data_IF_958225547932
#
_entry.id   IF_958225547932
#
_cell.length_a   1.000
_cell.length_b   1.000
_cell.length_c   1.000
_cell.angle_alpha   90.00
_cell.angle_beta   90.00
_cell.angle_gamma   90.00
#
_symmetry.space_group_name_H-M   'P 1'
#
loop_
_entity.id
_entity.type
_entity.pdbx_description
1 polymer ?
#
# COMPACT_ATOMS: atom_id res chain seq x y z
N UNK A 1 -16.96 -15.11 34.52
CA UNK A 1 -17.35 -16.16 33.47
C UNK A 1 -17.92 -15.19 32.59
N UNK A 2 -17.08 -14.88 31.73
CA UNK A 2 -17.02 -13.73 30.64
C UNK A 2 -16.80 -14.42 29.41
N UNK A 3 -18.16 -14.39 28.36
CA UNK A 3 -18.32 -15.04 26.88
C UNK A 3 -17.18 -13.78 26.29
N UNK A 4 -16.27 -14.51 25.50
CA UNK A 4 -15.43 -13.92 24.67
C UNK A 4 -15.99 -13.56 23.58
N UNK A 5 -16.58 -12.15 22.67
CA UNK A 5 -17.06 -12.61 21.30
C UNK A 5 -16.22 -12.44 20.66
N UNK A 6 -16.50 -13.55 19.60
CA UNK A 6 -15.11 -13.81 18.30
C UNK A 6 -15.27 -12.36 17.61
N UNK A 7 -14.41 -11.89 16.82
CA UNK A 7 -14.08 -10.68 16.08
C UNK A 7 -14.93 -11.10 14.53
N UNK A 8 -14.72 -12.65 14.53
CA UNK A 8 -15.49 -12.82 12.88
C UNK A 8 -16.70 -12.33 12.27
N UNK A 9 -17.55 -11.68 13.33
CA UNK A 9 -18.92 -11.46 12.53
C UNK A 9 -19.12 -9.98 11.66
N UNK A 10 -17.59 -9.55 12.06
CA UNK A 10 -17.54 -7.94 11.72
C UNK A 10 -17.60 -8.10 9.83
N UNK A 11 -16.56 -8.94 10.00
CA UNK A 11 -16.17 -8.94 8.22
C UNK A 11 -17.07 -9.59 7.08
N UNK A 12 -17.96 -10.06 7.47
CA UNK A 12 -18.71 -10.84 6.90
C UNK A 12 -19.90 -10.23 5.83
N UNK A 13 -20.46 -9.03 6.70
CA UNK A 13 -21.27 -8.19 6.49
C UNK A 13 -21.13 -7.46 5.13
N UNK A 14 -20.05 -6.61 4.88
CA UNK A 14 -19.54 -5.92 3.50
C UNK A 14 -19.99 -6.44 2.12
N UNK A 15 -19.95 -7.80 2.06
CA UNK A 15 -19.60 -7.95 0.66
C UNK A 15 -21.23 -7.96 -0.22
N UNK A 16 -22.10 -8.07 0.49
CA UNK A 16 -23.46 -8.33 -0.24
C UNK A 16 -24.05 -7.09 -0.98
N UNK A 17 -23.52 -5.90 -0.99
CA UNK A 17 -24.01 -4.64 -1.55
C UNK A 17 -23.71 -4.48 -2.83
N UNK A 18 -22.65 -5.61 -3.41
CA UNK A 18 -22.10 -4.89 -5.39
C UNK A 18 -23.25 -5.55 -5.70
N UNK A 19 -24.50 -5.94 -6.34
CA UNK A 19 -24.86 -6.62 -7.04
C UNK A 19 -26.15 -5.74 -7.84
N UNK A 20 -26.04 -5.01 -8.77
CA UNK A 20 -27.18 -4.69 -9.62
C UNK A 20 -26.57 -3.71 -10.66
N UNK A 21 -26.76 -4.34 -11.75
CA UNK A 21 -27.30 -3.16 -12.75
C UNK A 21 -26.46 -4.08 -14.04
N UNK A 22 -26.89 -5.11 -14.97
CA UNK A 22 -26.32 -4.93 -16.06
C UNK A 22 -27.23 -4.42 -17.19
N UNK A 23 -26.96 -3.70 -18.56
CA UNK A 23 -28.01 -3.46 -19.62
C UNK A 23 -26.55 -2.44 -20.47
N UNK A 24 -26.15 -2.87 -21.96
CA UNK A 24 -27.00 -3.24 -22.55
C UNK A 24 -26.93 -2.02 -24.54
N UNK A 25 -26.25 -2.34 -24.84
CA UNK A 25 -25.99 -1.33 -26.07
C UNK A 25 -24.90 -1.57 -26.85
N UNK A 26 -25.53 -2.65 -28.17
CA UNK A 26 -24.53 -2.65 -29.64
C UNK A 26 -24.37 -1.26 -30.20
N UNK A 27 -23.04 -1.21 -30.95
CA UNK A 27 -23.13 -0.60 -32.05
C UNK A 27 -21.53 -0.92 -32.90
N UNK A 28 -21.48 -1.38 -34.32
CA UNK A 28 -20.58 -1.88 -34.86
C UNK A 28 -20.16 -0.06 -35.96
N UNK A 29 -19.01 0.00 -36.02
CA UNK A 29 -18.70 0.58 -37.52
C UNK A 29 -17.36 0.10 -37.73
N UNK A 30 -17.11 -0.06 -38.71
CA UNK A 30 -15.38 -0.86 -39.41
C UNK A 30 -14.83 0.60 -40.21
N UNK A 31 -13.19 0.02 -40.32
CA UNK A 31 -13.09 0.34 -41.21
C UNK A 31 -12.02 -0.54 -41.67
N UNK A 32 -11.36 -0.67 -43.09
CA UNK A 32 -11.12 -1.63 -43.68
C UNK A 32 -9.08 -1.18 -44.17
N UNK A 33 -8.20 -1.83 -43.59
CA UNK A 33 -7.26 -1.89 -44.56
C UNK A 33 -6.35 -0.75 -45.29
N UNK A 34 -4.55 -0.66 -45.17
CA UNK A 34 -3.73 -0.86 -46.27
C UNK A 34 -2.24 -0.68 -45.55
N UNK A 35 -1.81 -1.93 -45.88
CA UNK A 35 -0.25 -2.24 -46.22
C UNK A 35 1.03 -1.31 -45.94
N UNK A 36 2.03 -1.77 -45.45
CA UNK A 36 3.58 -2.39 -45.98
C UNK A 36 4.19 -0.80 -46.34
N UNK A 37 5.60 -1.26 -45.43
CA UNK A 37 6.90 -0.55 -45.48
C UNK A 37 7.75 -0.75 -44.28
N UNK A 38 8.77 -1.70 -44.28
CA UNK A 38 9.10 -1.92 -45.24
C UNK A 38 11.07 -0.95 -44.67
N UNK A 39 11.74 -1.32 -43.76
CA UNK A 39 13.28 -0.92 -43.08
C UNK A 39 13.91 -1.67 -42.75
N UNK A 40 14.81 -2.53 -43.19
CA UNK A 40 15.90 -3.38 -42.72
C UNK A 40 16.70 -2.56 -41.36
N UNK A 41 16.74 -2.60 -40.27
CA UNK A 41 18.15 -2.48 -39.19
C UNK A 41 18.66 -3.66 -38.96
N UNK A 42 20.09 -3.38 -39.88
CA UNK A 42 21.32 -4.78 -39.16
C UNK A 42 21.61 -4.48 -37.44
N UNK A 43 21.72 -5.69 -36.69
CA UNK A 43 22.77 -5.39 -35.71
C UNK A 43 24.12 -5.97 -35.84
N UNK A 44 25.42 -5.91 -35.29
CA UNK A 44 26.10 -6.80 -35.06
C UNK A 44 26.45 -7.16 -34.45
N UNK A 45 27.12 -8.43 -34.53
CA UNK A 45 27.51 -9.42 -33.29
C UNK A 45 28.32 -9.25 -32.47
N UNK A 46 28.03 -9.01 -31.26
CA UNK A 46 28.98 -8.90 -29.76
C UNK A 46 28.12 -9.41 -28.55
N UNK A 47 28.25 -11.01 -27.97
CA UNK A 47 27.62 -10.91 -26.80
C UNK A 47 28.56 -10.05 -25.68
N UNK A 48 28.07 -9.80 -25.02
CA UNK A 48 27.78 -9.32 -23.49
C UNK A 48 27.09 -10.12 -22.21
N UNK A 49 27.18 -10.40 -21.34
CA UNK A 49 26.50 -11.05 -20.76
C UNK A 49 25.62 -10.17 -19.71
N UNK A 50 24.07 -10.29 -20.28
CA UNK A 50 23.07 -9.57 -19.43
C UNK A 50 23.12 -9.66 -17.89
N UNK A 51 24.14 -9.34 -17.27
CA UNK A 51 23.94 -9.19 -15.98
C UNK A 51 24.14 -7.88 -15.66
N UNK A 52 23.15 -6.88 -15.91
CA UNK A 52 22.87 -5.73 -15.60
C UNK A 52 21.82 -5.32 -14.23
N UNK A 53 22.48 -4.74 -13.69
CA UNK A 53 21.74 -4.67 -12.48
C UNK A 53 20.27 -3.76 -12.24
N UNK A 54 19.34 -4.63 -12.34
CA UNK A 54 17.64 -3.64 -12.32
C UNK A 54 17.93 -3.35 -10.87
N UNK A 55 18.39 -2.27 -10.63
CA UNK A 55 17.97 -1.08 -9.67
C UNK A 55 16.59 -1.22 -9.50
N UNK A 56 16.00 -2.00 -8.88
CA UNK A 56 14.08 -1.75 -8.60
C UNK A 56 14.38 -0.12 -7.90
N UNK A 57 13.63 0.37 -8.37
CA UNK A 57 12.74 1.60 -8.72
C UNK A 57 11.53 1.47 -8.02
N UNK A 58 11.15 1.71 -6.39
CA UNK A 58 9.87 1.43 -6.27
C UNK A 58 9.10 2.34 -6.61
N UNK A 59 7.97 2.44 -7.37
CA UNK A 59 6.95 3.34 -7.14
C UNK A 59 5.53 2.58 -7.07
N UNK A 60 4.85 2.60 -5.58
CA UNK A 60 3.67 1.94 -5.34
C UNK A 60 2.68 2.42 -6.03
N UNK A 61 1.91 1.69 -6.60
CA UNK A 61 0.20 1.81 -7.24
C UNK A 61 0.30 0.39 -8.24
N UNK A 62 0.66 -0.72 -8.11
CA UNK A 62 0.27 -2.29 -9.00
C UNK A 62 0.67 -3.22 -8.54
N UNK A 63 0.44 -4.31 -8.71
CA UNK A 63 0.51 -5.60 -8.30
C UNK A 63 2.47 -6.02 -7.69
N UNK A 64 2.36 -6.00 -6.31
CA UNK A 64 3.50 -6.46 -5.39
C UNK A 64 4.08 -7.72 -5.66
N UNK A 65 5.20 -7.72 -6.61
CA UNK A 65 6.04 -8.39 -7.20
C UNK A 65 7.58 -9.22 -6.42
N UNK A 66 7.26 -10.51 -5.86
CA UNK A 66 8.80 -10.80 -5.68
C UNK A 66 9.07 -11.97 -6.03
N UNK A 67 10.45 -11.90 -7.26
CA UNK A 67 10.95 -12.85 -7.28
C UNK A 67 11.78 -13.78 -6.39
N UNK A 68 11.08 -15.02 -6.27
CA UNK A 68 11.44 -15.93 -5.05
C UNK A 68 11.64 -17.19 -5.61
N UNK A 69 12.89 -18.57 -5.75
CA UNK A 69 12.87 -19.79 -5.87
C UNK A 69 12.65 -19.87 -7.49
N UNK A 70 12.91 -19.18 -8.57
CA UNK A 70 12.26 -19.18 -9.90
C UNK A 70 10.72 -18.97 -10.02
N UNK A 71 10.42 -18.34 -8.73
CA UNK A 71 8.76 -18.49 -8.68
C UNK A 71 8.83 -16.32 -9.18
N UNK A 72 7.16 -16.36 -9.28
CA UNK A 72 7.18 -14.68 -9.11
C UNK A 72 5.97 -14.63 -7.74
N UNK A 73 6.41 -14.32 -6.79
CA UNK A 73 4.89 -14.03 -5.60
C UNK A 73 4.61 -12.95 -5.65
N UNK A 74 3.48 -12.93 -6.14
CA UNK A 74 2.40 -11.83 -6.60
C UNK A 74 1.23 -11.74 -5.17
N UNK A 75 1.09 -10.02 -4.93
CA UNK A 75 0.29 -9.97 -3.76
C UNK A 75 -0.42 -7.99 -4.70
N UNK A 76 -1.73 -8.47 -4.15
CA UNK A 76 -2.53 -7.16 -4.54
C UNK A 76 -2.42 -6.30 -4.02
N UNK A 77 -2.03 -4.78 -4.31
CA UNK A 77 -2.62 -3.57 -3.58
C UNK A 77 -3.39 -3.90 -2.48
N UNK A 78 -5.05 -4.06 -2.72
CA UNK A 78 -6.01 -3.96 -1.71
C UNK A 78 -5.71 -5.06 -0.41
N UNK A 79 -4.59 -6.48 -0.80
CA UNK A 79 -4.57 -7.32 0.26
C UNK A 79 -3.56 -7.12 1.15
N UNK A 80 -2.85 -5.62 0.27
CA UNK A 80 -1.30 -5.45 1.34
C UNK A 80 -1.87 -4.63 1.84
N UNK A 81 -3.57 -3.79 1.83
CA UNK A 81 -3.92 -2.90 2.39
C UNK A 81 -4.94 -3.21 4.03
N UNK A 82 -5.21 -4.52 3.15
CA UNK A 82 -6.04 -5.34 4.34
C UNK A 82 -5.13 -5.64 4.93
N UNK A 83 -4.18 -6.28 4.55
CA UNK A 83 -3.12 -6.62 5.97
C UNK A 83 -2.38 -5.31 6.69
N UNK A 84 -2.45 -4.51 6.69
CA UNK A 84 -1.92 -2.81 7.47
C UNK A 84 -3.25 -2.70 7.77
N UNK A 85 -4.49 -2.66 7.42
CA UNK A 85 -5.85 -2.75 8.32
C UNK A 85 -5.95 -3.80 9.65
N UNK A 86 -5.32 -4.74 9.42
CA UNK A 86 -5.49 -5.92 10.08
C UNK A 86 -4.31 -5.40 11.27
N UNK A 87 -3.24 -5.15 11.05
CA UNK A 87 -1.81 -4.61 12.02
C UNK A 87 -2.48 -3.17 12.60
N UNK A 88 -3.34 -2.64 12.29
CA UNK A 88 -3.68 -1.46 12.61
C UNK A 88 -4.94 -1.84 13.82
N UNK A 89 -5.75 -2.55 13.63
CA UNK A 89 -6.91 -3.40 14.04
C UNK A 89 -5.71 -3.93 15.66
N UNK A 90 -4.65 -4.70 15.47
CA UNK A 90 -3.78 -5.26 16.44
C UNK A 90 -3.05 -4.43 17.41
N UNK A 91 -3.24 -3.45 17.10
CA UNK A 91 -2.16 -1.70 17.51
C UNK A 91 -2.49 -1.87 18.69
N UNK A 92 -2.03 -1.43 19.60
CA UNK A 92 -1.90 -0.86 21.33
C UNK A 92 -1.73 -2.41 21.98
N UNK A 93 -0.87 -2.17 22.76
CA UNK A 93 -0.81 -2.58 24.08
C UNK A 93 -0.50 -1.99 25.51
N UNK A 94 0.05 -2.50 26.64
CA UNK A 94 0.70 -1.78 27.93
C UNK A 94 1.76 -0.78 27.87
N UNK A 95 2.10 -0.60 26.56
CA UNK A 95 3.29 0.38 26.65
C UNK A 95 3.44 1.65 24.91
N UNK A 96 2.10 0.76 23.71
CA UNK A 96 1.74 1.25 23.24
C UNK A 96 0.04 2.05 23.00
N UNK A 97 -0.44 3.09 22.85
CA UNK A 97 -1.71 3.66 22.54
C UNK A 97 -2.57 2.83 21.50
N UNK A 98 -3.67 2.59 21.97
CA UNK A 98 -4.53 1.96 20.39
C UNK A 98 -4.31 3.25 19.70
N UNK A 99 -4.96 3.08 17.99
CA UNK A 99 -5.28 3.95 17.46
C UNK A 99 -6.62 4.68 18.05
N UNK A 100 -6.81 6.20 17.94
CA UNK A 100 -7.87 6.73 18.32
C UNK A 100 -7.84 7.43 19.87
N UNK A 101 -6.35 6.82 20.42
CA UNK A 101 -6.27 6.89 22.18
C UNK A 101 -4.92 7.85 22.41
N UNK A 102 -4.68 8.18 21.16
CA UNK A 102 -3.08 9.55 21.34
C UNK A 102 -3.42 10.57 22.34
N UNK A 103 -4.36 11.47 22.04
CA UNK A 103 -5.31 12.36 22.98
C UNK A 103 -6.70 12.15 23.34
N UNK A 104 -7.32 12.80 24.36
CA UNK A 104 -8.07 12.77 25.03
C UNK A 104 -9.26 13.06 23.68
N UNK A 105 -10.46 12.39 23.47
CA UNK A 105 -11.14 11.96 22.94
C UNK A 105 -12.58 11.75 23.46
N UNK A 106 -14.14 11.97 23.14
CA UNK A 106 -15.18 11.44 23.70
C UNK A 106 -15.71 10.15 23.16
N UNK A 107 -14.90 9.63 22.07
CA UNK A 107 -15.70 8.54 21.29
C UNK A 107 -14.54 7.73 20.68
N UNK A 108 -13.27 7.27 21.65
CA UNK A 108 -11.75 6.67 21.16
C UNK A 108 -12.33 5.13 19.71
N UNK A 109 -13.09 4.86 19.96
CA UNK A 109 -13.46 3.44 19.22
C UNK A 109 -14.03 3.57 18.45
N UNK A 110 -15.01 5.08 17.99
CA UNK A 110 -14.76 5.18 16.64
C UNK A 110 -14.53 5.82 15.57
N UNK A 111 -13.37 7.01 16.87
CA UNK A 111 -12.01 7.46 15.92
C UNK A 111 -11.51 6.32 15.68
N UNK A 112 -10.73 5.35 16.15
CA UNK A 112 -10.42 3.99 16.09
C UNK A 112 -11.09 2.92 14.66
N UNK A 113 -12.32 3.57 14.83
CA UNK A 113 -12.85 2.39 13.47
C UNK A 113 -12.49 3.46 11.96
N UNK A 114 -12.73 4.61 12.55
CA UNK A 114 -12.20 5.63 10.80
C UNK A 114 -10.60 5.27 10.32
N UNK A 115 -9.81 5.27 11.16
CA UNK A 115 -8.07 4.98 11.30
C UNK A 115 -8.10 3.69 10.75
N UNK A 116 -8.93 2.32 11.40
CA UNK A 116 -8.93 0.97 10.62
C UNK A 116 -9.06 0.81 9.45
N UNK A 117 -10.37 1.65 9.35
CA UNK A 117 -10.37 1.54 7.80
C UNK A 117 -9.76 2.45 6.97
N UNK A 118 -9.32 3.76 7.01
CA UNK A 118 -8.39 4.28 6.56
C UNK A 118 -6.96 3.53 6.52
N UNK A 119 -6.76 2.91 7.05
CA UNK A 119 -5.09 1.86 6.82
C UNK A 119 -5.79 1.13 5.76
N UNK A 120 -6.89 -0.13 5.84
CA UNK A 120 -7.24 -0.79 5.55
C UNK A 120 -7.35 -0.62 4.17
N UNK A 121 -7.55 0.92 3.49
CA UNK A 121 -8.25 0.53 2.43
C UNK A 121 -7.52 2.37 1.76
N UNK A 122 -5.98 2.11 1.99
CA UNK A 122 -5.11 3.62 1.69
C UNK A 122 -5.21 3.42 0.07
N UNK A 123 -4.59 1.75 -0.04
CA UNK A 123 -4.42 1.82 -1.40
C UNK A 123 -6.15 1.50 -2.53
N UNK A 124 -7.23 2.11 -2.05
CA UNK A 124 -8.00 1.46 -2.85
C UNK A 124 -8.60 2.32 -3.69
N UNK A 125 -7.94 2.67 -4.70
CA UNK A 125 -7.45 3.54 -5.90
C UNK A 125 -7.21 2.36 -7.17
N UNK A 126 -6.38 1.32 -6.58
CA UNK A 126 -6.11 0.30 -6.96
C UNK A 126 -7.39 -1.04 -7.71
N UNK A 127 -8.52 -1.17 -7.02
CA UNK A 127 -9.44 -1.92 -6.79
C UNK A 127 -9.83 -1.98 -8.35
N UNK A 128 -10.09 -0.97 -9.15
CA UNK A 128 -10.89 -1.08 -10.93
C UNK A 128 -9.40 -1.81 -11.12
N UNK A 129 -8.31 -1.53 -11.54
CA UNK A 129 -6.96 -2.26 -11.84
C UNK A 129 -6.85 -3.11 -11.71
N UNK A 130 -6.76 -3.68 -10.60
CA UNK A 130 -6.36 -5.15 -10.09
C UNK A 130 -7.66 -6.13 -10.45
N UNK A 131 -8.55 -5.47 -10.42
CA UNK A 131 -9.85 -6.33 -10.59
C UNK A 131 -10.04 -6.94 -12.27
N UNK A 132 -9.21 -6.38 -13.18
CA UNK A 132 -8.83 -6.83 -14.40
C UNK A 132 -7.04 -6.42 -15.06
N UNK A 133 -6.18 -7.05 -14.22
CA UNK A 133 -4.86 -6.69 -13.83
C UNK A 133 -4.13 -7.02 -15.78
N UNK A 134 -3.84 -5.86 -16.23
CA UNK A 134 -3.25 -5.91 -17.84
C UNK A 134 -2.09 -6.79 -17.48
N UNK A 135 -1.27 -7.68 -18.58
CA UNK A 135 -0.09 -8.10 -18.64
C UNK A 135 0.87 -7.56 -19.50
N UNK A 136 2.81 -8.27 -19.63
CA UNK A 136 3.11 -7.91 -20.74
C UNK A 136 3.54 -9.22 -21.01
N UNK A 137 3.26 -9.02 -22.85
CA UNK A 137 2.91 -10.09 -23.96
C UNK A 137 4.62 -10.82 -23.43
N UNK A 138 5.35 -10.34 -23.20
CA UNK A 138 6.97 -10.86 -23.19
C UNK A 138 7.58 -11.66 -21.96
N UNK A 139 6.83 -11.43 -20.81
CA UNK A 139 6.70 -12.83 -19.55
C UNK A 139 5.64 -13.26 -19.18
N UNK A 140 4.33 -12.46 -19.60
CA UNK A 140 3.16 -13.13 -19.43
C UNK A 140 2.36 -12.98 -18.01
N UNK A 141 3.71 -12.06 -17.39
CA UNK A 141 3.29 -11.45 -15.83
C UNK A 141 1.88 -10.30 -15.77
N UNK A 142 1.12 -9.80 -14.74
CA UNK A 142 0.79 -8.69 -15.09
C UNK A 142 1.72 -7.74 -14.78
N UNK A 143 1.44 -6.74 -15.21
CA UNK A 143 2.21 -5.13 -15.16
C UNK A 143 2.84 -4.77 -13.72
N UNK A 144 3.52 -4.80 -13.52
CA UNK A 144 4.59 -4.28 -12.41
C UNK A 144 4.56 -2.48 -12.50
N UNK A 145 5.44 -2.18 -11.02
CA UNK A 145 4.60 -0.50 -10.94
C UNK A 145 5.96 0.09 -11.66
N UNK A 146 7.45 -0.69 -12.30
CA UNK A 146 8.06 -0.17 -13.33
C UNK A 146 8.09 0.11 -14.50
N UNK A 147 6.83 -1.11 -15.16
CA UNK A 147 5.73 -0.89 -16.41
C UNK A 147 5.05 0.56 -16.24
N UNK A 148 4.50 0.75 -15.55
CA UNK A 148 3.17 1.84 -15.10
C UNK A 148 3.67 3.18 -14.92
N UNK A 149 5.04 3.27 -13.84
CA UNK A 149 5.95 4.44 -13.80
C UNK A 149 6.06 5.30 -15.16
N UNK A 150 6.00 4.62 -16.44
CA UNK A 150 5.85 5.77 -17.68
C UNK A 150 4.95 6.34 -17.58
N UNK A 151 3.68 6.33 -16.95
CA UNK A 151 2.52 7.25 -16.83
C UNK A 151 2.30 7.66 -15.81
N UNK A 152 2.64 8.56 -15.33
CA UNK A 152 2.56 9.69 -13.84
C UNK A 152 0.62 9.67 -13.39
N UNK A 153 -0.07 9.80 -15.14
CA UNK A 153 -1.01 10.44 -14.66
C UNK A 153 -1.92 8.98 -14.52
N UNK A 154 -2.07 8.26 -14.76
CA UNK A 154 -2.52 6.70 -13.76
C UNK A 154 -2.36 6.98 -12.80
N UNK A 155 -0.66 6.79 -12.42
CA UNK A 155 -1.08 6.89 -10.91
C UNK A 155 -1.45 7.94 -10.02
N UNK A 156 -1.36 8.72 -10.51
CA UNK A 156 -2.37 9.89 -10.05
C UNK A 156 -3.96 9.78 -9.87
N UNK A 157 -4.19 9.41 -11.05
CA UNK A 157 -5.66 8.81 -11.32
C UNK A 157 -6.43 8.24 -10.32
N UNK A 158 -5.20 7.14 -9.40
CA UNK A 158 -6.06 6.27 -9.06
C UNK A 158 -6.13 6.85 -7.36
N UNK A 159 -4.96 8.05 -6.85
CA UNK A 159 -5.72 8.42 -6.01
C UNK A 159 -6.51 9.65 -6.00
N UNK A 160 -6.26 9.92 -7.11
CA UNK A 160 -8.08 10.81 -7.37
C UNK A 160 -9.46 9.84 -7.63
N UNK A 161 -9.39 8.76 -7.45
CA UNK A 161 -10.07 7.74 -7.16
C UNK A 161 -10.40 7.39 -5.91
N UNK A 162 -9.20 6.85 -5.43
CA UNK A 162 -9.28 6.39 -3.72
C UNK A 162 -9.39 7.29 -2.56
N UNK A 163 -8.81 8.39 -3.05
CA UNK A 163 -8.97 9.06 -1.74
C UNK A 163 -10.15 9.86 -1.50
N UNK A 164 -11.33 10.50 -2.48
CA UNK A 164 -12.71 10.54 -2.05
C UNK A 164 -14.21 9.64 -1.80
N UNK A 165 -13.05 8.25 -2.35
CA UNK A 165 -14.17 7.19 -1.96
C UNK A 165 -15.09 7.18 -0.78
N UNK A 166 -14.34 6.99 0.21
CA UNK A 166 -15.53 6.97 1.16
C UNK A 166 -15.64 8.51 1.80
N UNK A 167 -15.25 9.58 0.91
CA UNK A 167 -16.11 11.02 1.82
C UNK A 167 -17.04 11.09 2.17
N UNK A 168 -18.56 10.64 1.84
CA UNK A 168 -19.40 10.90 2.16
C UNK A 168 -19.68 10.01 3.23
N UNK A 169 -19.47 9.13 3.80
CA UNK A 169 -19.57 8.20 5.17
C UNK A 169 -18.69 8.26 5.69
N UNK A 170 -17.45 7.98 5.32
CA UNK A 170 -16.83 8.52 6.87
C UNK A 170 -15.36 9.61 6.00
N UNK A 171 -15.53 10.87 6.36
CA UNK A 171 -14.84 12.03 6.08
C UNK A 171 -13.00 11.33 6.64
N UNK A 172 -13.31 11.48 7.88
CA UNK A 172 -11.92 11.23 8.46
C UNK A 172 -11.16 10.17 7.71
N UNK A 173 -11.42 8.64 7.43
CA UNK A 173 -10.94 8.22 6.50
C UNK A 173 -10.23 8.66 5.14
N UNK A 174 -10.90 9.25 4.72
CA UNK A 174 -10.56 9.88 3.10
C UNK A 174 -9.81 10.95 3.33
N UNK A 175 -10.05 11.50 4.84
CA UNK A 175 -8.55 12.56 4.99
C UNK A 175 -7.06 12.13 5.32
N UNK A 176 -7.28 10.42 6.11
CA UNK A 176 -6.03 9.93 6.47
C UNK A 176 -5.54 9.59 5.22
N UNK A 177 -6.39 8.91 4.40
CA UNK A 177 -5.88 8.62 3.03
C UNK A 177 -5.38 9.56 2.33
N UNK A 178 -5.85 10.76 2.29
CA UNK A 178 -5.32 11.97 1.70
C UNK A 178 -4.18 12.13 1.85
N UNK A 179 -3.44 12.36 3.17
CA UNK A 179 -2.01 12.26 3.97
C UNK A 179 -1.33 11.50 3.31
N UNK A 180 -2.12 10.11 3.32
CA UNK A 180 -0.88 8.57 3.02
C UNK A 180 -0.37 8.97 1.50
N UNK A 181 -1.12 9.37 0.40
CA UNK A 181 -0.57 9.82 -0.70
C UNK A 181 -0.10 10.91 -0.91
N UNK A 182 -0.22 12.47 0.20
CA UNK A 182 0.27 13.52 0.60
C UNK A 182 1.83 13.35 0.49
N UNK A 183 2.29 12.07 1.09
CA UNK A 183 3.41 12.16 1.99
C UNK A 183 4.61 11.52 1.09
N UNK A 184 3.87 10.31 0.75
CA UNK A 184 4.56 9.78 -0.71
C UNK A 184 5.09 10.90 -1.66
N UNK A 185 4.50 11.58 -2.00
CA UNK A 185 4.62 12.70 -2.95
C UNK A 185 5.60 13.91 -2.50
N UNK A 186 5.18 14.19 -1.50
CA UNK A 186 5.85 15.77 -1.13
C UNK A 186 7.48 15.67 -0.42
N UNK A 187 7.77 14.31 0.19
CA UNK A 187 9.01 13.54 0.80
C UNK A 187 9.83 13.86 -0.71
N UNK A 188 9.34 13.76 -1.56
CA UNK A 188 10.62 14.00 -3.18
C UNK A 188 10.58 15.42 -3.66
N UNK A 189 9.60 16.08 -3.20
CA UNK A 189 9.22 17.62 -3.55
C UNK A 189 9.83 18.71 -2.72
N UNK A 190 9.24 18.21 -1.51
CA UNK A 190 9.59 19.50 -0.28
C UNK A 190 11.26 19.44 -0.25
N UNK A 191 11.82 20.48 -0.22
CA UNK A 191 13.79 20.84 -0.01
C UNK A 191 13.88 20.17 1.94
N UNK A 192 12.93 20.53 2.36
CA UNK A 192 13.23 19.41 3.92
C UNK A 192 11.97 19.29 4.58
N UNK A 193 11.43 17.93 3.99
CA UNK A 193 10.24 17.26 4.40
C UNK A 193 10.30 16.55 5.99
N UNK A 194 9.10 16.95 6.60
CA UNK A 194 9.17 16.80 8.04
C UNK A 194 9.25 15.01 8.10
N UNK A 195 11.38 14.33 8.78
CA UNK A 195 10.75 13.15 8.70
C UNK A 195 10.20 12.28 9.41
N UNK A 196 8.78 12.84 10.43
CA UNK A 196 8.10 12.14 10.89
C UNK A 196 7.22 11.82 10.06
N UNK A 197 6.90 12.01 8.82
CA UNK A 197 5.81 11.57 8.32
C UNK A 197 6.56 10.70 7.28
N UNK A 198 8.10 10.96 6.96
CA UNK A 198 8.63 10.03 5.87
C UNK A 198 8.53 8.17 5.79
N UNK A 199 7.92 7.53 4.91
CA UNK A 199 7.23 6.75 4.30
C UNK A 199 8.14 5.35 5.05
N UNK A 200 8.44 4.05 5.51
CA UNK A 200 9.44 3.59 5.62
C UNK A 200 10.10 3.25 4.25
N UNK A 201 9.46 2.95 3.10
CA UNK A 201 10.52 3.70 1.86
C UNK A 201 11.80 4.14 2.17
N UNK A 202 11.48 5.68 2.56
CA UNK A 202 12.48 6.61 2.13
C UNK A 202 13.18 6.31 3.65
N UNK A 203 13.14 5.24 4.29
CA UNK A 203 14.19 5.44 5.85
C UNK A 203 15.51 5.54 5.77
N UNK A 204 16.32 5.08 4.61
CA UNK A 204 17.41 5.23 4.31
C UNK A 204 18.24 6.60 3.71
N UNK A 205 16.67 7.27 3.22
CA UNK A 205 17.30 8.82 2.18
C UNK A 205 16.25 8.42 1.31
N UNK A 206 16.27 9.59 0.41
CA UNK A 206 15.50 10.67 -0.37
C UNK A 206 14.44 9.94 -1.46
N UNK A 207 13.58 10.26 -1.52
CA UNK A 207 12.68 9.44 -2.36
C UNK A 207 12.89 10.56 -3.76
N UNK A 208 13.20 11.36 -4.27
CA UNK A 208 14.49 12.10 -5.28
C UNK A 208 14.54 10.71 -6.22
N UNK A 209 14.87 9.67 -6.31
CA UNK A 209 15.54 8.62 -6.97
C UNK A 209 14.11 8.18 -8.28
N UNK A 210 13.40 8.50 -7.57
CA UNK A 210 12.02 7.75 -7.49
C UNK A 210 11.13 8.29 -8.55
N UNK A 211 10.95 9.82 -8.25
CA UNK A 211 10.60 10.43 -9.08
C UNK A 211 11.23 11.23 -10.14
N UNK A 212 11.97 10.92 -10.68
CA UNK A 212 12.99 11.06 -12.27
C UNK A 212 12.34 12.68 -12.29
N UNK A 213 11.80 12.72 -14.10
CA UNK A 213 11.16 13.88 -14.82
C UNK A 213 9.76 14.09 -14.55
N UNK A 214 9.51 13.47 -13.34
CA UNK A 214 7.76 13.92 -13.15
C UNK A 214 7.55 14.80 -11.82
N UNK A 215 8.44 15.51 -11.37
CA UNK A 215 9.10 16.83 -9.83
C UNK A 215 7.44 17.73 -10.55
N UNK A 216 7.68 18.34 -11.92
CA UNK A 216 6.92 19.02 -11.77
C UNK A 216 4.81 18.97 -11.90
N UNK A 217 4.55 17.59 -12.39
CA UNK A 217 3.75 16.96 -12.50
C UNK A 217 3.30 16.68 -10.88
N UNK A 218 4.35 16.21 -10.04
CA UNK A 218 3.76 15.36 -8.54
C UNK A 218 3.97 17.19 -7.78
N UNK A 219 4.24 18.00 -8.59
CA UNK A 219 3.75 19.43 -7.59
C UNK A 219 2.75 19.96 -7.79
N UNK A 220 1.75 19.72 -9.15
CA UNK A 220 0.92 20.19 -9.25
C UNK A 220 -0.18 19.01 -8.40
N UNK A 221 0.06 17.94 -8.49
CA UNK A 221 -1.18 16.99 -7.61
C UNK A 221 -0.79 16.90 -6.15
N UNK A 222 0.24 17.33 -5.56
CA UNK A 222 0.16 17.45 -4.38
C UNK A 222 -0.81 18.82 -3.32
N UNK A 223 -0.87 19.74 -4.80
CA UNK A 223 -1.66 21.01 -4.24
C UNK A 223 -2.93 20.20 -4.62
N UNK A 224 -3.45 19.23 -5.62
CA UNK A 224 -4.67 18.94 -5.71
C UNK A 224 -5.20 18.13 -4.41
N UNK A 225 -4.23 17.30 -3.92
CA UNK A 225 -4.60 16.50 -2.65
C UNK A 225 -4.77 17.30 -1.38
N UNK A 226 -3.93 18.90 -1.33
CA UNK A 226 -4.38 20.03 -0.02
C UNK A 226 -5.96 20.38 -0.23
N UNK A 227 -6.03 20.59 -1.62
CA UNK A 227 -7.50 21.33 -1.79
C UNK A 227 -8.56 20.30 -0.99
N UNK A 228 -8.43 19.04 -1.65
CA UNK A 228 -9.11 18.10 -0.66
C UNK A 228 -8.58 17.76 1.04
N UNK A 229 -7.88 17.71 1.24
CA UNK A 229 -7.67 17.83 2.67
C UNK A 229 -8.47 19.04 3.22
N UNK A 230 -8.08 20.53 3.12
CA UNK A 230 -8.72 21.23 2.97
C UNK A 230 -9.77 21.10 3.01
N UNK A 231 -10.77 20.72 2.11
CA UNK A 231 -12.27 20.52 2.34
C UNK A 231 -12.90 19.19 3.37
N UNK A 232 -12.33 18.18 3.36
CA UNK A 232 -12.24 17.09 4.55
C UNK A 232 -12.08 17.63 6.25
N UNK A 233 -11.18 18.37 6.17
CA UNK A 233 -11.15 19.43 6.91
C UNK A 233 -11.98 20.25 7.94
N UNK A 234 -12.32 21.20 6.75
CA UNK A 234 -13.43 22.44 6.52
C UNK A 234 -14.93 21.54 7.02
N UNK A 235 -15.16 20.44 6.35
CA UNK A 235 -16.20 19.41 6.72
C UNK A 235 -16.29 18.89 8.05
N UNK A 236 -15.42 18.42 8.78
CA UNK A 236 -15.28 17.37 10.08
C UNK A 236 -15.15 18.67 10.91
N UNK A 237 -14.78 19.70 10.74
CA UNK A 237 -14.37 21.04 11.98
C UNK A 237 -16.24 21.45 12.37
N UNK A 238 -17.15 20.93 11.20
CA UNK A 238 -18.34 21.67 11.25
C UNK A 238 -19.15 20.42 12.36
N UNK A 239 -18.64 19.07 12.43
CA UNK A 239 -19.35 18.33 12.84
C UNK A 239 -18.95 18.06 14.32
N UNK A 240 -19.53 18.55 15.31
CA UNK A 240 -18.85 18.93 17.09
C UNK A 240 -18.37 17.13 17.51
N UNK A 241 -19.24 16.25 16.69
CA UNK A 241 -18.79 14.80 16.97
C UNK A 241 -16.88 14.34 16.49
N UNK A 242 -17.00 15.45 15.47
CA UNK A 242 -15.08 14.82 14.87
C UNK A 242 -14.60 15.87 14.85
N UNK A 243 -14.67 17.46 15.37
CA UNK A 243 -14.20 18.25 15.39
C UNK A 243 -12.68 18.24 15.70
N UNK A 244 -12.50 17.60 17.28
CA UNK A 244 -11.42 17.51 17.85
C UNK A 244 -10.12 17.12 17.37
N UNK A 245 -10.78 15.80 15.84
CA UNK A 245 -10.22 14.43 15.92
C UNK A 245 -8.90 14.72 14.70
N UNK A 246 -9.61 16.15 14.38
CA UNK A 246 -8.50 16.91 13.10
C UNK A 246 -7.04 18.01 14.09
N UNK A 247 -7.54 17.97 15.21
CA UNK A 247 -6.12 18.80 16.01
C UNK A 247 -5.29 17.92 15.82
N UNK A 248 -3.79 18.73 15.76
CA UNK A 248 -2.68 17.43 15.58
C UNK A 248 -2.42 16.93 16.34
N UNK A 249 -2.69 16.92 17.83
CA UNK A 249 -2.52 15.98 18.86
C UNK A 249 -2.98 14.36 18.42
N UNK A 250 -4.44 14.37 17.67
CA UNK A 250 -4.83 13.31 17.27
C UNK A 250 -4.21 13.12 15.58
N UNK A 251 -4.27 14.02 14.86
CA UNK A 251 -4.42 13.83 13.42
C UNK A 251 -2.60 13.39 13.06
N UNK A 252 -1.67 13.78 13.34
CA UNK A 252 -0.35 13.85 13.28
C UNK A 252 0.08 12.17 13.79
N UNK A 253 -0.32 11.53 14.83
CA UNK A 253 -0.15 10.13 15.19
C UNK A 253 -0.91 9.01 14.54
N UNK A 254 -2.26 9.77 13.57
CA UNK A 254 -3.17 8.64 13.00
C UNK A 254 -2.25 8.64 11.61
N UNK A 255 -1.84 9.78 11.00
CA UNK A 255 -0.99 10.09 9.92
C UNK A 255 0.34 9.49 9.21
N UNK A 256 0.81 9.17 10.93
CA UNK A 256 1.95 8.17 10.61
C UNK A 256 1.81 7.12 11.09
N UNK A 257 0.46 5.72 12.02
CA UNK A 257 0.63 4.98 12.10
C UNK A 257 -0.17 4.48 10.81
N UNK A 258 -0.65 4.95 9.52
CA UNK A 258 -1.00 4.57 8.09
C UNK A 258 0.53 4.52 7.48
N UNK A 259 1.79 5.32 7.94
CA UNK A 259 2.92 5.30 7.26
C UNK A 259 3.31 3.75 7.72
N UNK A 260 3.43 4.23 9.10
CA UNK A 260 4.09 3.02 9.47
C UNK A 260 3.44 1.52 9.15
N UNK A 261 2.50 1.15 9.24
CA UNK A 261 1.71 -0.10 8.83
C UNK A 261 1.07 -0.67 7.35
N UNK A 262 1.48 0.86 6.50
CA UNK A 262 1.92 0.05 5.36
C UNK A 262 2.92 -0.34 4.82
N UNK A 263 4.75 0.21 5.52
CA UNK A 263 5.53 -0.21 5.15
C UNK A 263 5.59 -1.34 5.93
N UNK A 264 4.89 -1.99 7.27
CA UNK A 264 4.82 -3.13 7.62
C UNK A 264 4.49 -4.20 6.85
N UNK A 265 3.14 -3.93 6.58
CA UNK A 265 2.52 -4.59 5.25
C UNK A 265 3.33 -4.88 3.71
N UNK A 266 4.08 -4.03 3.43
CA UNK A 266 4.75 -4.08 2.53
C UNK A 266 6.15 -5.43 2.75
N UNK A 267 6.56 -4.87 3.53
CA UNK A 267 7.60 -5.48 4.24
C UNK A 267 7.31 -7.47 3.84
N UNK A 268 6.15 -7.66 4.41
CA UNK A 268 5.09 -8.89 3.98
C UNK A 268 5.03 -9.37 3.03
N UNK A 269 4.92 -8.30 1.82
CA UNK A 269 3.94 -8.61 0.34
C UNK A 269 5.27 -8.34 -0.85
N UNK A 270 6.23 -7.74 -0.02
CA UNK A 270 7.47 -7.28 -1.28
C UNK A 270 8.95 -6.99 -1.10
N UNK A 271 9.86 -6.82 -2.12
CA UNK A 271 11.34 -6.85 -1.58
C UNK A 271 11.37 -5.47 -1.72
N UNK A 272 10.50 -4.24 -1.38
CA UNK A 272 10.30 -2.46 -1.38
C UNK A 272 10.85 -1.90 -0.22
N UNK A 273 11.10 -2.47 0.62
CA UNK A 273 11.39 -2.33 2.03
C UNK A 273 13.00 -2.27 2.30
N UNK A 274 13.83 -0.86 2.04
CA UNK A 274 15.37 -1.36 1.96
C UNK A 274 15.18 -1.74 3.05
N UNK A 275 15.96 -3.20 3.24
CA UNK A 275 17.03 -3.69 4.51
C UNK A 275 17.96 -2.63 5.15
N UNK A 276 18.17 -3.13 6.18
CA UNK A 276 19.38 -2.80 7.02
C UNK A 276 20.40 -2.93 6.44
N UNK A 277 21.29 -3.89 5.89
CA UNK A 277 22.03 -4.53 5.04
C UNK A 277 21.79 -5.32 4.11
N UNK A 278 22.69 -5.35 3.16
CA UNK A 278 22.34 -6.66 1.13
C UNK A 278 21.17 -6.06 0.57
N UNK A 279 20.52 -6.74 -0.17
CA UNK A 279 19.62 -6.54 -0.78
C UNK A 279 18.50 -6.91 -0.31
N UNK A 280 17.27 -5.98 -0.42
CA UNK A 280 15.68 -6.07 -0.25
C UNK A 280 15.46 -7.70 -0.85
N UNK A 281 14.68 -8.81 0.26
CA UNK A 281 14.21 -10.28 -0.20
C UNK A 281 12.92 -9.88 -0.16
N UNK A 282 12.43 -9.33 0.50
CA UNK A 282 10.97 -9.31 1.42
C UNK A 282 9.90 -9.90 2.05
N UNK A 283 8.88 -10.82 2.19
CA UNK A 283 8.02 -11.56 2.49
C UNK A 283 9.33 -12.16 4.10
N UNK A 284 9.21 -10.65 5.03
CA UNK A 284 9.40 -10.42 6.44
C UNK A 284 10.95 -11.06 6.50
N UNK A 285 11.84 -11.39 5.78
CA UNK A 285 13.50 -12.01 5.88
C UNK A 285 13.90 -10.56 6.04
N UNK A 286 13.90 -9.42 5.98
CA UNK A 286 15.09 -8.59 5.95
C UNK A 286 14.64 -7.42 7.57
N UNK A 287 15.42 -6.96 7.66
CA UNK A 287 15.48 -6.07 9.06
C UNK A 287 15.55 -5.15 8.67
N UNK A 288 14.75 -3.91 9.28
CA UNK A 288 14.86 -2.63 9.03
C UNK A 288 14.22 -1.91 10.44
N UNK A 289 14.39 -0.65 10.01
CA UNK A 289 14.04 0.22 11.58
C UNK A 289 12.57 1.22 11.07
N UNK A 290 11.51 0.86 11.92
CA UNK A 290 10.39 2.14 11.99
C UNK A 290 10.73 3.05 12.52
N UNK A 291 11.14 4.28 12.17
CA UNK A 291 11.79 5.81 12.64
C UNK A 291 10.28 5.64 13.37
N UNK A 292 10.45 7.29 14.35
CA UNK A 292 9.01 8.06 15.13
C UNK A 292 7.38 7.57 15.50
N UNK A 293 7.58 6.19 16.13
CA UNK A 293 7.05 5.33 16.40
C UNK A 293 6.22 6.18 17.02
N UNK A 294 4.64 6.84 17.00
CA UNK A 294 3.78 7.52 18.59
C UNK A 294 3.67 6.14 19.20
N UNK A 295 4.07 6.49 20.55
CA UNK A 295 3.42 5.20 21.73
C UNK A 295 2.42 6.00 22.24
N UNK A 296 2.47 7.10 23.12
CA UNK A 296 1.18 7.59 23.99
C UNK A 296 0.91 8.67 23.70
N UNK A 297 1.56 9.20 22.86
CA UNK A 297 0.89 10.63 22.48
C UNK A 297 1.77 11.17 20.99
N UNK A 298 1.54 12.33 20.46
CA UNK A 298 2.55 12.62 19.23
C UNK A 298 4.29 12.79 19.74
N UNK A 299 4.11 13.53 20.92
CA UNK A 299 5.10 14.05 21.13
C UNK A 299 6.47 12.85 21.61
N UNK A 300 5.53 11.63 22.44
CA UNK A 300 6.46 10.35 22.85
C UNK A 300 6.53 9.32 20.85
N UNK A 301 7.09 9.43 20.68
CA UNK A 301 8.06 9.02 19.74
C UNK A 301 9.20 7.43 20.06
N UNK A 302 8.93 6.54 19.38
CA UNK A 302 10.04 5.81 19.44
C UNK A 302 10.82 5.29 18.10
N UNK A 303 11.88 3.91 17.95
CA UNK A 303 11.96 3.27 16.82
C UNK A 303 11.85 2.05 17.16
N UNK A 304 10.96 1.54 16.39
CA UNK A 304 11.11 -0.36 16.58
C UNK A 304 12.02 -0.65 15.87
N UNK A 305 12.43 -1.64 16.52
CA UNK A 305 13.65 -2.48 15.32
C UNK A 305 12.75 -3.77 14.57
N UNK A 306 12.70 -3.95 13.61
CA UNK A 306 11.97 -4.99 12.89
C UNK A 306 12.85 -5.93 11.89
N UNK A 307 12.85 -7.38 12.70
CA UNK A 307 14.30 -8.51 12.18
C UNK A 307 13.75 -9.87 12.17
N UNK A 308 14.00 -10.41 11.33
CA UNK A 308 13.64 -11.73 10.54
C UNK A 308 14.26 -12.48 11.96
N UNK A 309 13.94 -13.53 12.40
CA UNK A 309 14.21 -14.19 13.63
C UNK A 309 14.49 -15.88 13.05
N UNK A 310 13.32 -16.28 12.46
CA UNK A 310 13.15 -17.70 11.69
C UNK A 310 11.98 -17.73 10.48
N UNK A 311 12.23 -19.03 10.04
CA UNK A 311 11.15 -18.98 9.19
C UNK A 311 9.99 -18.14 9.47
N UNK A 312 9.00 -17.20 9.03
CA UNK A 312 7.82 -16.84 9.16
C UNK A 312 8.16 -16.12 10.30
N UNK A 313 8.88 -15.88 11.28
CA UNK A 313 9.15 -15.32 12.70
C UNK A 313 9.73 -14.06 12.32
N UNK A 314 9.05 -12.84 12.91
CA UNK A 314 10.46 -11.53 13.09
C UNK A 314 9.78 -10.85 14.36
N UNK A 315 10.71 -10.28 14.59
CA UNK A 315 10.57 -9.74 15.98
C UNK A 315 10.43 -8.37 15.58
N UNK A 316 9.72 -7.61 16.65
CA UNK A 316 9.38 -6.30 17.31
C UNK A 316 10.06 -5.86 17.96
N UNK A 317 11.01 -4.40 18.00
CA UNK A 317 11.45 -4.42 19.49
C UNK A 317 11.41 -2.94 19.30
N UNK A 318 10.51 -2.16 20.60
CA UNK A 318 9.35 -2.91 21.30
C UNK A 318 8.22 -3.31 20.46
N UNK A 319 8.09 -4.11 20.91
CA UNK A 319 6.65 -5.10 20.64
C UNK A 319 5.30 -4.26 20.50
N UNK A 320 4.32 -3.76 19.48
CA UNK A 320 3.71 -2.80 19.29
C UNK A 320 2.27 -3.13 19.39
N UNK A 321 1.69 -4.78 19.05
CA UNK A 321 0.56 -5.56 18.83
C UNK A 321 0.53 -5.48 20.45
N UNK A 322 -1.43 -6.13 20.54
CA UNK A 322 -2.26 -6.20 21.75
C UNK A 322 -2.28 -8.00 21.66
N UNK A 323 -1.55 -8.02 20.83
CA UNK A 323 -1.35 -10.26 21.18
C UNK A 323 -0.13 -10.37 20.24
N UNK A 324 0.02 -11.33 21.43
CA UNK A 324 2.06 -11.93 21.32
C UNK A 324 1.90 -13.48 21.30
N UNK A 325 2.27 -14.12 20.42
CA UNK A 325 2.69 -13.29 19.12
C UNK A 325 0.89 -12.92 18.30
N UNK A 326 1.59 -12.05 17.06
CA UNK A 326 0.52 -11.49 16.10
C UNK A 326 0.28 -12.29 14.94
N UNK A 327 -0.62 -13.73 14.83
CA UNK A 327 -0.63 -14.45 13.63
C UNK A 327 -1.26 -13.59 12.10
N UNK A 328 -0.08 -13.62 11.07
CA UNK A 328 -1.02 -13.08 9.89
C UNK A 328 -0.71 -13.62 8.77
N UNK A 329 -1.36 -13.60 7.54
CA UNK A 329 -1.55 -14.28 6.93
C UNK A 329 -1.54 -13.34 5.22
N UNK A 330 -0.43 -13.53 4.50
CA UNK A 330 -0.47 -12.87 3.08
C UNK A 330 -1.08 -13.71 2.37
N UNK A 331 -2.09 -13.33 1.49
CA UNK A 331 -2.95 -14.05 0.38
C UNK A 331 -1.87 -13.70 -0.88
N UNK A 332 -0.76 -14.69 -1.47
CA UNK A 332 -0.16 -14.25 -2.58
C UNK A 332 -0.38 -15.52 -3.66
N UNK A 333 -0.46 -14.84 -4.82
CA UNK A 333 -0.66 -16.12 -6.15
C UNK A 333 0.84 -16.41 -6.63
N UNK A 334 1.31 -17.73 -6.68
CA UNK A 334 2.42 -18.13 -6.67
C UNK A 334 2.54 -18.47 -8.20
N UNK A 335 3.43 -17.78 -8.82
CA UNK A 335 3.73 -18.45 -10.39
C UNK A 335 4.96 -18.91 -10.26
N UNK A 336 5.06 -19.97 -11.38
CA UNK A 336 6.33 -20.52 -11.78
C UNK A 336 6.82 -19.91 -12.90
N UNK A 337 8.27 -19.93 -13.05
CA UNK A 337 9.26 -19.16 -14.40
C UNK A 337 9.61 -19.74 -15.29
N UNK A 338 9.78 -19.98 -16.36
CA UNK A 338 9.30 -18.77 -17.04
C UNK A 338 7.38 -18.81 -16.90
N UNK A 339 6.83 -17.79 -16.69
CA UNK A 339 5.35 -17.77 -16.87
C UNK A 339 4.66 -17.76 -18.33
N UNK A 340 3.91 -18.66 -19.05
CA UNK A 340 3.91 -18.57 -20.35
C UNK A 340 2.88 -17.40 -20.60
N UNK A 341 3.28 -16.69 -21.82
CA UNK A 341 2.25 -15.74 -22.33
C UNK A 341 0.90 -16.59 -22.63
N UNK A 342 -0.26 -15.66 -22.14
CA UNK A 342 -1.42 -16.67 -22.81
C UNK A 342 -2.53 -15.48 -23.36
N UNK A 343 -3.27 -15.74 -24.49
CA UNK A 343 -4.22 -14.86 -24.81
C UNK A 343 -5.62 -14.64 -24.03
N UNK A 344 -5.71 -15.48 -23.23
CA UNK A 344 -6.23 -15.80 -22.09
C UNK A 344 -6.00 -15.33 -20.70
N UNK A 345 -5.07 -14.36 -20.90
CA UNK A 345 -4.53 -14.47 -19.33
C UNK A 345 -5.58 -13.69 -18.41
N UNK A 346 -6.27 -13.32 -18.04
CA UNK A 346 -7.72 -13.07 -17.50
C UNK A 346 -8.45 -14.64 -17.02
N UNK A 347 -7.81 -15.14 -17.61
CA UNK A 347 -8.88 -16.78 -17.41
C UNK A 347 -8.00 -17.32 -16.70
N UNK A 348 -6.73 -17.36 -16.75
CA UNK A 348 -5.26 -18.16 -16.28
C UNK A 348 -5.23 -17.09 -15.06
N UNK A 349 -5.06 -15.78 -14.84
CA UNK A 349 -5.05 -14.63 -13.37
C UNK A 349 -6.17 -15.48 -12.66
N UNK A 350 -7.58 -15.81 -12.90
CA UNK A 350 -8.64 -15.75 -11.74
C UNK A 350 -8.65 -17.34 -11.67
N UNK A 351 -7.93 -18.46 -12.62
CA UNK A 351 -8.00 -19.90 -12.49
C UNK A 351 -6.84 -20.17 -10.99
N UNK A 352 -5.41 -19.02 -11.00
CA UNK A 352 -4.18 -19.41 -9.98
C UNK A 352 -4.87 -19.00 -8.26
N UNK A 353 -5.58 -19.88 -7.66
CA UNK A 353 -5.91 -19.87 -6.39
C UNK A 353 -4.90 -18.64 -5.70
N UNK A 354 -4.95 -17.85 -5.16
CA UNK A 354 -4.23 -16.75 -3.60
C UNK A 354 -4.23 -18.47 -2.57
N UNK A 355 -2.97 -18.31 -2.04
CA UNK A 355 -2.27 -19.02 -1.45
C UNK A 355 -2.02 -18.34 -0.02
N UNK A 356 -2.10 -18.54 0.66
CA UNK A 356 -2.45 -18.04 2.40
C UNK A 356 -0.87 -18.19 3.01
N UNK A 357 -0.01 -17.51 2.62
CA UNK A 357 1.45 -17.33 3.55
C UNK A 357 1.38 -16.29 4.75
N UNK A 358 2.35 -17.56 5.86
CA UNK A 358 1.61 -17.37 7.57
C UNK A 358 3.22 -16.71 7.88
N UNK A 359 2.74 -15.50 8.41
CA UNK A 359 3.59 -14.83 9.51
C UNK A 359 3.56 -14.87 11.42
N UNK A 360 4.34 -14.73 11.87
CA UNK A 360 3.95 -14.39 13.17
C UNK A 360 5.06 -13.06 13.16
N UNK A 361 4.41 -11.79 13.68
CA UNK A 361 5.02 -11.00 14.34
C UNK A 361 5.55 -11.15 15.98
N UNK A 362 6.31 -11.47 16.48
CA UNK A 362 6.87 -11.61 18.17
C UNK A 362 7.73 -10.82 18.71
N UNK A 363 7.07 -10.30 20.32
CA UNK A 363 8.31 -10.18 21.32
C UNK A 363 9.78 -10.41 21.13
N UNK A 364 10.74 -9.76 21.29
CA UNK A 364 11.93 -10.74 21.16
C UNK A 364 12.56 -11.23 22.63
#
# INVERSE_FOLDING_TARGET
MVRALSARNAWTGWKSACRGGCGGGQSACGATVARRGGSNVSYPPGGAPLQERLTIVPTEDTMLKTLRDKQMWLVSQPDHAELAGLLAANWGNDEFARPGQFARVDDPEQLRAEIVLAIAQHDNGSWEWEATPDHLEVDGLPLDCTDLSKNWQEAMNRWRLGIPRFSRDHPYASLLISFHGYWLYAHGIQTDPDPAFAHPLFWKGSSTSLMGEGLDIARGFVDEIKEMQDAFIARLRKDQTCAAWIDTEHLNPHARLLQLLDGLSLSLCSALIPPRTGTAKGFGEDEFDLLDVPRRSWEDRVTIKVKPASEGRIICEPYPFGVDPLPVAVPARILDLPAEPSAHFQSRWYSEPKQPIRFEYCSG
#
